data_IF_494591235378
#
_entry.id   IF_494591235378
#
_cell.length_a   1.000
_cell.length_b   1.000
_cell.length_c   1.000
_cell.angle_alpha   90.00
_cell.angle_beta   90.00
_cell.angle_gamma   90.00
#
_symmetry.space_group_name_H-M   'P 1'
#
loop_
_entity.id
_entity.type
_entity.pdbx_description
1 polymer ?
#
# COMPACT_ATOMS: atom_id res chain seq x y z
N UNK A 1 -42.81 -32.79 3.13
CA UNK A 1 -42.56 -32.72 3.67
C UNK A 1 -41.26 -33.39 3.43
N UNK A 2 -40.24 -33.02 3.10
CA UNK A 2 -38.69 -33.59 2.98
C UNK A 2 -38.12 -32.39 2.19
N UNK A 3 -37.14 -32.22 3.22
CA UNK A 3 -35.68 -31.75 3.49
C UNK A 3 -35.00 -31.07 2.13
N UNK A 4 -34.33 -30.03 2.20
CA UNK A 4 -33.31 -29.90 1.38
C UNK A 4 -32.22 -29.52 1.97
N UNK A 5 -31.12 -30.47 1.76
CA UNK A 5 -29.75 -30.87 2.51
C UNK A 5 -29.20 -30.34 1.71
N UNK A 6 -28.05 -29.29 1.28
CA UNK A 6 -26.50 -29.42 1.20
C UNK A 6 -26.14 -29.63 -0.22
N UNK A 7 -26.24 -28.46 -1.00
CA UNK A 7 -25.14 -28.32 -2.05
C UNK A 7 -24.05 -28.22 -1.88
N UNK A 8 -22.69 -29.06 -1.13
CA UNK A 8 -21.40 -28.76 -0.98
C UNK A 8 -20.88 -28.19 -2.43
N UNK A 9 -20.60 -27.14 -2.68
CA UNK A 9 -19.80 -26.74 -3.39
C UNK A 9 -18.25 -26.94 -3.39
N UNK A 10 -18.01 -27.90 -4.02
CA UNK A 10 -16.38 -28.68 -3.56
C UNK A 10 -15.72 -27.63 -4.70
N UNK A 11 -15.12 -26.86 -4.10
CA UNK A 11 -13.70 -25.57 -4.26
C UNK A 11 -12.58 -26.74 -4.30
N UNK A 12 -12.67 -27.47 -5.00
CA UNK A 12 -11.28 -28.48 -5.52
C UNK A 12 -10.23 -27.63 -5.21
N UNK A 13 -8.94 -28.09 -4.24
CA UNK A 13 -7.88 -27.22 -3.87
C UNK A 13 -7.02 -26.97 -5.62
N UNK A 14 -6.87 -25.92 -5.66
CA UNK A 14 -6.14 -25.58 -6.59
C UNK A 14 -4.48 -26.75 -7.07
N UNK A 15 -5.03 -27.16 -8.40
CA UNK A 15 -3.41 -27.97 -8.25
C UNK A 15 -2.14 -26.96 -9.00
N UNK A 16 -1.02 -27.38 -8.81
CA UNK A 16 -0.05 -26.20 -8.79
C UNK A 16 -0.15 -25.37 -10.26
N UNK A 17 -0.86 -24.52 -9.89
CA UNK A 17 -0.63 -23.51 -11.19
C UNK A 17 -1.51 -22.42 -11.59
N UNK A 18 -2.78 -22.06 -10.87
CA UNK A 18 -3.73 -21.43 -11.17
C UNK A 18 -3.97 -20.86 -9.76
N UNK A 19 -3.76 -19.00 -10.27
CA UNK A 19 -4.10 -18.22 -8.22
C UNK A 19 -5.56 -17.91 -9.39
N UNK A 20 -6.10 -18.62 -7.86
CA UNK A 20 -7.84 -18.23 -8.11
C UNK A 20 -8.07 -17.24 -7.04
N UNK A 21 -7.96 -16.12 -7.31
CA UNK A 21 -8.53 -15.13 -6.40
C UNK A 21 -9.57 -14.84 -5.65
N UNK A 22 -9.25 -15.19 -4.33
CA UNK A 22 -10.89 -15.32 -3.06
C UNK A 22 -11.56 -14.20 -3.47
N UNK A 23 -13.12 -13.95 -3.73
CA UNK A 23 -13.57 -12.81 -3.64
C UNK A 23 -14.54 -12.32 -2.37
N UNK A 24 -15.28 -11.39 -1.79
CA UNK A 24 -15.91 -10.77 -0.68
C UNK A 24 -16.69 -11.79 -0.76
N UNK A 25 -17.48 -11.66 -2.03
CA UNK A 25 -18.64 -12.74 -1.88
C UNK A 25 -18.06 -14.08 -1.84
N UNK A 26 -17.23 -15.09 -2.41
CA UNK A 26 -16.60 -16.19 -1.85
C UNK A 26 -16.51 -16.38 -0.75
N UNK A 27 -15.93 -15.71 0.26
CA UNK A 27 -15.55 -15.44 1.71
C UNK A 27 -16.61 -15.28 2.27
N UNK A 28 -18.24 -14.48 1.62
CA UNK A 28 -19.32 -14.58 2.16
C UNK A 28 -20.09 -16.12 2.59
N UNK A 29 -19.87 -16.31 1.26
CA UNK A 29 -20.73 -17.77 1.04
C UNK A 29 -20.00 -18.91 2.01
N UNK A 30 -18.47 -19.09 1.66
CA UNK A 30 -17.96 -19.82 2.83
C UNK A 30 -18.19 -19.56 4.54
N UNK A 31 -17.85 -18.54 4.72
CA UNK A 31 -18.45 -18.26 5.83
C UNK A 31 -20.01 -17.92 6.80
N UNK A 32 -20.85 -18.22 5.70
CA UNK A 32 -22.21 -18.46 5.83
C UNK A 32 -23.22 -17.10 5.67
N UNK A 33 -22.31 -16.14 5.32
CA UNK A 33 -23.15 -14.59 5.98
C UNK A 33 -23.39 -13.73 4.82
N UNK A 34 -23.75 -12.93 5.08
CA UNK A 34 -23.78 -11.67 3.76
C UNK A 34 -22.56 -11.03 3.73
N UNK A 35 -22.13 -10.37 2.52
CA UNK A 35 -21.27 -9.16 2.20
C UNK A 35 -21.09 -8.35 3.15
N UNK A 36 -22.27 -7.54 2.98
CA UNK A 36 -22.10 -6.82 4.25
C UNK A 36 -22.04 -7.10 5.83
N UNK A 37 -21.74 -8.49 6.10
CA UNK A 37 -20.91 -8.63 7.16
C UNK A 37 -20.34 -9.12 6.79
N UNK A 38 -19.54 -9.71 5.98
CA UNK A 38 -17.82 -9.35 5.98
C UNK A 38 -17.56 -8.11 5.82
N UNK A 39 -17.98 -7.23 5.17
CA UNK A 39 -17.38 -5.77 4.87
C UNK A 39 -17.29 -5.45 6.43
N UNK A 40 -18.44 -5.80 7.50
CA UNK A 40 -18.17 -5.08 8.68
C UNK A 40 -17.38 -5.61 9.33
N UNK A 41 -16.83 -7.22 9.03
CA UNK A 41 -15.62 -7.59 9.56
C UNK A 41 -14.25 -6.81 9.53
N UNK A 42 -14.35 -6.99 8.11
CA UNK A 42 -13.01 -6.63 7.75
C UNK A 42 -12.66 -4.51 7.67
N UNK A 43 -13.83 -3.95 7.79
CA UNK A 43 -13.65 -2.68 8.47
C UNK A 43 -13.83 -2.18 9.74
N UNK A 44 -14.36 -3.08 10.42
CA UNK A 44 -14.43 -2.80 12.03
C UNK A 44 -15.41 -1.89 12.40
N UNK A 45 -16.86 -1.70 11.79
CA UNK A 45 -17.69 -1.07 11.46
C UNK A 45 -19.03 -1.58 11.63
N UNK A 46 -20.08 -1.22 12.79
CA UNK A 46 -21.17 -1.68 13.11
C UNK A 46 -21.22 -2.75 13.91
N UNK A 47 -21.87 -3.86 14.51
CA UNK A 47 -22.47 -4.58 15.58
C UNK A 47 -21.94 -5.93 14.38
N UNK A 48 -20.95 -6.41 14.93
CA UNK A 48 -21.19 -8.22 14.30
C UNK A 48 -20.61 -8.83 15.90
N UNK A 49 -21.86 -10.25 15.97
CA UNK A 49 -21.58 -11.18 16.92
C UNK A 49 -20.22 -11.99 17.35
N UNK A 50 -19.25 -11.75 17.88
CA UNK A 50 -18.16 -12.26 18.22
C UNK A 50 -17.69 -13.51 16.98
N UNK A 51 -18.51 -15.19 17.66
CA UNK A 51 -18.45 -16.11 17.15
C UNK A 51 -18.76 -15.85 15.10
N UNK A 52 -19.49 -15.17 15.29
CA UNK A 52 -19.45 -15.07 13.32
C UNK A 52 -17.99 -13.71 12.83
N UNK A 53 -17.34 -12.67 13.75
CA UNK A 53 -16.72 -11.99 13.65
C UNK A 53 -15.31 -13.32 13.72
N UNK A 54 -15.08 -14.46 14.75
CA UNK A 54 -14.22 -15.09 14.63
C UNK A 54 -14.34 -16.18 13.21
N UNK A 55 -15.63 -16.60 12.83
CA UNK A 55 -15.72 -17.42 12.01
C UNK A 55 -15.42 -16.50 10.52
N UNK A 56 -15.64 -15.27 10.15
CA UNK A 56 -15.52 -14.84 9.16
C UNK A 56 -13.78 -14.52 8.71
N UNK A 57 -13.28 -14.27 9.76
CA UNK A 57 -11.68 -13.87 10.16
C UNK A 57 -11.02 -14.97 9.88
N UNK A 58 -11.39 -16.52 10.43
CA UNK A 58 -11.01 -17.36 10.30
C UNK A 58 -10.84 -18.20 8.21
N UNK A 59 -12.16 -17.75 7.82
CA UNK A 59 -12.02 -17.88 6.34
C UNK A 59 -11.32 -16.98 5.48
N UNK A 60 -10.66 -15.69 6.19
CA UNK A 60 -10.32 -14.70 5.98
C UNK A 60 -9.02 -14.77 5.52
N UNK A 61 -8.10 -15.50 6.94
CA UNK A 61 -6.77 -16.41 7.35
C UNK A 61 -6.87 -17.35 6.19
N UNK A 62 -7.60 -18.10 6.03
CA UNK A 62 -7.45 -19.54 5.63
C UNK A 62 -7.40 -19.11 3.98
N UNK A 63 -7.92 -18.15 3.17
CA UNK A 63 -8.14 -18.00 1.54
C UNK A 63 -7.02 -16.54 2.11
N UNK A 64 -6.21 -16.05 2.50
CA UNK A 64 -5.43 -15.27 2.53
C UNK A 64 -5.98 -13.93 1.37
N UNK A 65 -7.74 -13.84 2.27
CA UNK A 65 -8.42 -12.86 1.51
C UNK A 65 -7.84 -11.25 2.13
N UNK A 66 -7.21 -10.36 1.04
CA UNK A 66 -7.53 -9.20 1.40
C UNK A 66 -8.31 -8.46 0.72
N UNK A 67 -9.10 -7.46 1.47
CA UNK A 67 -10.17 -7.04 0.25
C UNK A 67 -9.16 -5.72 -0.36
N UNK A 68 -8.62 -6.43 -1.49
CA UNK A 68 -7.55 -5.83 -2.31
C UNK A 68 -8.62 -5.24 -3.16
N UNK A 69 -8.10 -3.57 -3.55
CA UNK A 69 -8.83 -2.81 -4.76
C UNK A 69 -8.71 -4.07 -6.23
N UNK A 70 -7.86 -5.22 -6.27
CA UNK A 70 -7.07 -5.79 -7.24
C UNK A 70 -8.58 -6.83 -7.62
N UNK A 71 -9.78 -7.10 -6.89
CA UNK A 71 -10.43 -7.70 -7.30
C UNK A 71 -11.89 -7.33 -8.01
N UNK A 72 -12.11 -5.55 -7.56
CA UNK A 72 -12.73 -4.53 -8.00
C UNK A 72 -12.75 -4.33 -9.12
N UNK A 73 -11.19 -4.12 -9.20
CA UNK A 73 -10.54 -3.46 -10.22
C UNK A 73 -10.36 -4.11 -11.44
N UNK A 74 -10.56 -5.70 -11.52
CA UNK A 74 -10.45 -6.53 -12.54
C UNK A 74 -11.93 -6.73 -13.05
N UNK A 75 -13.07 -6.68 -12.84
CA UNK A 75 -14.44 -6.56 -13.05
C UNK A 75 -14.38 -5.25 -13.94
N UNK A 76 -14.13 -3.94 -13.57
CA UNK A 76 -14.42 -2.91 -14.05
C UNK A 76 -13.28 -2.43 -15.09
N UNK A 77 -12.02 -3.35 -15.05
CA UNK A 77 -11.26 -3.63 -16.00
C UNK A 77 -11.95 -4.26 -17.37
N UNK A 78 -12.28 -5.38 -17.25
CA UNK A 78 -13.19 -6.18 -18.04
C UNK A 78 -14.51 -5.50 -18.54
N UNK A 79 -14.98 -4.68 -18.04
CA UNK A 79 -16.32 -4.04 -18.53
C UNK A 79 -16.12 -2.64 -19.18
N UNK A 80 -14.66 -1.79 -18.89
CA UNK A 80 -14.06 -0.85 -19.51
C UNK A 80 -13.65 -1.30 -20.71
N UNK A 81 -13.32 -2.38 -21.21
CA UNK A 81 -12.48 -3.11 -22.07
C UNK A 81 -13.85 -3.36 -23.40
N UNK A 82 -14.58 -3.64 -22.71
CA UNK A 82 -16.32 -4.12 -23.43
C UNK A 82 -17.05 -3.09 -23.83
N UNK A 83 -16.79 -1.68 -23.35
CA UNK A 83 -17.07 -0.39 -23.80
C UNK A 83 -16.59 0.50 -24.83
N UNK A 84 -15.17 0.03 -24.78
CA UNK A 84 -14.34 0.27 -25.69
C UNK A 84 -13.85 1.83 -25.77
N UNK A 85 -14.02 2.36 -25.13
CA UNK A 85 -14.15 4.20 -24.29
C UNK A 85 -12.31 4.28 -24.45
N UNK A 86 -12.01 5.76 -24.68
CA UNK A 86 -10.63 6.12 -24.88
C UNK A 86 -10.76 6.22 -23.04
N UNK A 87 -9.28 5.80 -22.53
CA UNK A 87 -9.14 4.98 -21.00
C UNK A 87 -7.63 5.73 -20.90
N UNK A 88 -7.61 6.16 -19.66
CA UNK A 88 -6.30 6.28 -19.03
C UNK A 88 -5.78 6.09 -17.72
N UNK A 89 -5.05 5.25 -17.57
CA UNK A 89 -5.06 4.45 -15.77
C UNK A 89 -4.01 5.35 -14.97
N UNK A 90 -4.02 5.73 -13.87
CA UNK A 90 -3.50 6.65 -12.97
C UNK A 90 -2.75 5.85 -11.91
N UNK A 91 -2.15 5.81 -11.65
CA UNK A 91 -0.96 6.01 -10.20
C UNK A 91 -1.28 4.11 -10.24
N UNK A 92 -2.03 3.39 -10.25
CA UNK A 92 -1.96 2.14 -10.19
C UNK A 92 -2.41 1.29 -11.75
N UNK A 93 -1.15 0.34 -12.19
CA UNK A 93 -1.48 -0.25 -13.69
C UNK A 93 -2.06 -1.46 -13.37
N UNK A 94 -2.24 -1.93 -14.57
CA UNK A 94 -2.76 -3.51 -14.07
C UNK A 94 -2.32 -4.31 -14.73
N UNK A 95 -1.73 -5.58 -14.70
CA UNK A 95 -1.20 -6.98 -15.15
C UNK A 95 -1.54 -6.63 -16.92
N UNK A 96 -1.30 -6.65 -17.67
CA UNK A 96 -1.57 -6.53 -19.47
C UNK A 96 -2.36 -5.69 -19.62
N UNK A 97 -2.89 -4.58 -19.10
CA UNK A 97 -3.09 -3.26 -19.57
C UNK A 97 -3.03 -2.72 -20.94
N UNK A 98 -4.05 -2.36 -21.55
CA UNK A 98 -3.49 -2.01 -23.11
C UNK A 98 -3.67 -0.58 -22.76
N UNK A 99 -4.54 0.12 -21.88
CA UNK A 99 -4.89 1.47 -22.11
C UNK A 99 -3.14 2.22 -21.47
N UNK A 100 -3.36 3.57 -21.72
CA UNK A 100 -2.62 4.48 -21.61
C UNK A 100 -1.91 4.72 -19.96
N UNK A 101 -1.20 5.18 -19.97
CA UNK A 101 -1.04 5.41 -18.39
C UNK A 101 -0.10 6.38 -17.60
N UNK A 102 -0.65 6.55 -16.77
CA UNK A 102 0.24 8.07 -15.89
C UNK A 102 0.72 7.47 -14.45
N UNK A 103 1.42 6.95 -14.24
CA UNK A 103 2.18 6.52 -13.03
C UNK A 103 3.76 7.72 -12.60
N UNK A 104 3.96 6.85 -11.38
CA UNK A 104 4.84 7.54 -10.45
C UNK A 104 6.18 6.39 -10.60
N UNK A 105 7.37 7.05 -10.57
CA UNK A 105 8.66 6.01 -10.42
C UNK A 105 8.83 5.82 -8.77
N UNK A 106 7.85 4.72 -8.70
CA UNK A 106 7.82 4.14 -6.84
C UNK A 106 8.88 3.56 -6.85
N UNK A 107 9.63 2.58 -7.73
CA UNK A 107 11.03 2.14 -7.31
C UNK A 107 12.27 2.94 -6.51
N UNK A 108 11.92 4.47 -7.53
CA UNK A 108 13.13 5.30 -7.49
C UNK A 108 13.04 6.10 -5.94
N UNK A 109 11.11 5.84 -5.62
CA UNK A 109 10.66 6.89 -5.00
C UNK A 109 11.53 5.70 -3.54
N UNK A 110 11.27 4.70 -3.28
CA UNK A 110 11.69 3.95 -2.56
C UNK A 110 13.56 4.22 -2.16
N UNK A 111 13.88 3.87 -3.19
CA UNK A 111 15.18 3.97 -3.23
C UNK A 111 15.98 5.41 -2.64
N UNK A 112 15.10 6.75 -3.41
CA UNK A 112 15.98 8.17 -2.85
C UNK A 112 15.40 8.29 -1.52
N UNK A 113 14.35 7.41 -1.29
CA UNK A 113 14.01 7.82 0.41
C UNK A 113 15.53 6.77 1.41
N UNK A 114 15.72 5.59 1.72
CA UNK A 114 16.46 4.89 1.56
C UNK A 114 18.04 5.69 1.77
N UNK A 115 18.49 6.18 0.36
CA UNK A 115 19.80 6.50 0.25
C UNK A 115 19.55 8.17 1.23
N UNK A 116 18.93 8.71 1.06
CA UNK A 116 18.60 9.90 2.23
C UNK A 116 18.33 9.92 3.86
N UNK A 117 18.03 8.74 3.99
CA UNK A 117 18.02 7.91 5.64
C UNK A 117 19.43 7.76 5.84
N UNK A 118 20.30 7.41 4.77
CA UNK A 118 21.69 6.78 4.87
C UNK A 118 23.17 8.03 4.85
N UNK A 119 22.39 8.99 3.73
CA UNK A 119 23.36 10.23 3.70
C UNK A 119 23.23 10.97 5.31
N UNK A 120 21.77 10.74 5.98
CA UNK A 120 21.84 11.57 7.14
C UNK A 120 22.42 10.83 8.21
N UNK A 121 23.27 9.11 8.06
CA UNK A 121 24.05 8.99 9.31
C UNK A 121 23.04 7.89 9.49
N UNK A 122 22.52 7.48 9.22
CA UNK A 122 21.60 5.89 9.85
C UNK A 122 22.31 4.70 9.32
N UNK A 123 22.21 3.70 9.99
CA UNK A 123 22.86 2.67 9.55
C UNK A 123 21.74 1.53 9.70
N UNK A 124 20.52 1.37 10.66
CA UNK A 124 19.75 0.32 10.44
C UNK A 124 18.74 1.21 10.14
N UNK A 125 18.06 0.80 9.42
CA UNK A 125 17.22 0.73 8.30
C UNK A 125 15.76 -0.04 8.74
N UNK A 126 14.41 0.48 8.75
CA UNK A 126 13.36 -0.53 9.00
C UNK A 126 12.50 0.39 8.13
N UNK A 127 11.34 -0.85 7.26
CA UNK A 127 10.26 -0.20 6.61
C UNK A 127 8.73 -0.04 7.24
N UNK A 128 8.18 0.60 6.95
CA UNK A 128 6.18 -0.03 7.29
C UNK A 128 5.58 -0.12 5.94
N UNK A 129 5.67 -0.94 5.64
CA UNK A 129 5.02 -1.21 3.64
C UNK A 129 3.06 -1.60 4.09
N UNK A 130 3.09 -1.64 2.62
CA UNK A 130 1.89 -2.90 2.81
C UNK A 130 1.89 -4.45 2.03
N UNK A 131 0.96 -4.76 1.56
CA UNK A 131 0.73 -6.33 1.07
C UNK A 131 1.66 -5.87 -0.34
N UNK A 132 2.75 -6.87 -0.43
CA UNK A 132 3.77 -6.70 -1.59
C UNK A 132 3.11 -7.49 -2.78
N UNK A 133 2.42 -8.31 -2.49
CA UNK A 133 1.34 -8.38 -3.86
C UNK A 133 1.25 -7.02 -5.04
N UNK A 134 0.92 -6.24 -4.25
CA UNK A 134 0.36 -4.62 -4.69
C UNK A 134 1.31 -4.00 -5.45
N UNK A 135 1.88 -3.63 -6.42
CA UNK A 135 2.86 -3.25 -7.38
C UNK A 135 3.50 -2.44 -6.94
N UNK A 136 2.73 -0.83 -6.48
CA UNK A 136 3.36 -0.23 -5.47
C UNK A 136 4.56 -0.34 -4.65
N UNK A 137 3.55 -0.79 -3.69
CA UNK A 137 3.90 -1.74 -2.19
C UNK A 137 5.72 -2.33 -2.34
N UNK A 138 5.43 -3.12 -3.21
CA UNK A 138 6.73 -4.12 -4.07
C UNK A 138 8.00 -2.82 -4.38
N UNK A 139 7.12 -2.02 -5.98
CA UNK A 139 8.30 -1.08 -6.65
C UNK A 139 9.05 -0.31 -5.15
N UNK A 140 8.33 0.71 -4.69
CA UNK A 140 9.00 0.80 -2.74
C UNK A 140 10.08 0.32 -2.28
N UNK A 141 9.42 -1.02 -2.15
CA UNK A 141 9.96 -1.66 -1.07
C UNK A 141 11.36 -2.71 -1.90
N UNK A 142 11.34 -2.75 -3.27
CA UNK A 142 12.53 -3.55 -3.55
C UNK A 142 13.35 -2.17 -4.00
N UNK A 143 13.20 -0.77 -4.36
CA UNK A 143 14.18 0.25 -4.26
C UNK A 143 14.77 0.65 -3.09
N UNK A 144 14.07 0.67 -1.78
CA UNK A 144 14.58 0.75 -0.25
C UNK A 144 15.31 0.09 -0.18
N UNK A 145 15.35 -1.49 -0.82
CA UNK A 145 16.24 -2.65 -0.10
C UNK A 145 17.48 -2.15 -1.22
N UNK A 146 17.55 -1.72 -2.40
CA UNK A 146 18.32 -1.78 -3.27
C UNK A 146 19.35 -0.71 -3.12
N UNK A 147 18.50 0.71 -2.19
CA UNK A 147 19.62 1.36 -2.07
C UNK A 147 20.00 1.44 -0.18
N UNK A 148 19.55 0.39 0.32
CA UNK A 148 20.60 -0.11 1.44
C UNK A 148 21.58 -1.17 1.26
N UNK A 149 21.46 -2.10 0.37
CA UNK A 149 22.27 -2.77 0.36
C UNK A 149 23.71 -2.05 -0.40
N UNK A 150 23.17 -0.95 -1.81
CA UNK A 150 24.04 -0.17 -1.88
C UNK A 150 25.02 0.83 -0.79
N UNK A 151 23.68 1.19 0.08
CA UNK A 151 25.01 1.76 0.99
C UNK A 151 25.43 1.40 2.15
N UNK A 152 25.95 -0.02 2.15
CA UNK A 152 26.43 -1.17 2.88
C UNK A 152 25.65 -0.98 4.22
N UNK A 153 23.96 -0.85 4.30
CA UNK A 153 23.11 -0.79 5.36
C UNK A 153 22.69 -2.15 5.16
N UNK A 154 22.15 -3.62 4.78
CA UNK A 154 21.45 -4.37 4.62
C UNK A 154 20.47 -4.57 6.06
N UNK A 155 18.79 -4.41 5.12
CA UNK A 155 17.83 -4.20 5.71
C UNK A 155 17.40 -5.96 6.23
N UNK A 156 17.46 -6.14 7.75
CA UNK A 156 17.12 -7.36 8.26
C UNK A 156 15.11 -7.50 8.09
N UNK A 157 15.05 -8.78 7.28
CA UNK A 157 13.51 -8.86 7.41
C UNK A 157 13.01 -8.41 8.48
N UNK A 158 12.95 -8.94 9.92
CA UNK A 158 12.41 -8.51 10.97
C UNK A 158 11.85 -6.68 11.29
N UNK A 159 12.70 -6.24 10.07
CA UNK A 159 12.20 -4.54 10.00
C UNK A 159 11.82 -4.12 9.14
N UNK A 160 11.22 -4.98 8.26
CA UNK A 160 10.11 -4.57 7.17
C UNK A 160 8.47 -5.63 8.33
N UNK A 161 7.50 -4.06 8.47
CA UNK A 161 6.36 -4.10 8.82
C UNK A 161 5.32 -4.13 7.90
N UNK A 162 4.04 -4.51 7.83
CA UNK A 162 2.92 -4.49 7.28
C UNK A 162 2.23 -3.70 7.92
N UNK A 163 1.55 -2.66 7.48
CA UNK A 163 0.61 -1.49 7.77
C UNK A 163 -0.28 -1.54 7.02
N UNK A 164 -1.13 -2.05 6.09
CA UNK A 164 -1.73 -2.10 4.95
C UNK A 164 -2.31 -1.02 4.34
N UNK A 165 -1.78 0.09 4.20
CA UNK A 165 -1.81 1.63 4.16
C UNK A 165 -2.95 1.91 4.51
N UNK A 166 -3.40 1.83 5.59
CA UNK A 166 -4.75 2.95 6.58
C UNK A 166 -3.13 3.01 7.57
N UNK A 167 -4.29 4.36 8.44
CA UNK A 167 -3.16 4.54 9.71
C UNK A 167 -3.45 3.67 10.87
N UNK A 168 -4.33 2.54 11.24
CA UNK A 168 -4.64 1.75 11.96
C UNK A 168 -3.94 0.85 11.84
N UNK A 169 -3.52 0.17 10.32
CA UNK A 169 -2.33 -0.97 10.01
C UNK A 169 -1.19 -0.68 10.72
N UNK A 170 -0.88 0.92 10.71
CA UNK A 170 0.29 1.34 10.61
C UNK A 170 0.78 1.62 11.89
N UNK A 171 0.05 2.33 12.51
CA UNK A 171 -0.40 2.26 14.03
C UNK A 171 0.22 1.22 14.62
N UNK A 172 -0.63 0.07 14.24
CA UNK A 172 -0.43 -1.40 15.10
C UNK A 172 1.20 -1.83 14.74
N UNK A 173 1.39 -1.68 13.39
CA UNK A 173 2.87 -1.95 12.69
C UNK A 173 4.45 -1.15 13.94
N UNK A 174 3.73 0.08 13.41
CA UNK A 174 5.07 1.25 14.65
C UNK A 174 5.18 0.51 15.91
N UNK A 175 3.83 0.36 16.63
CA UNK A 175 3.77 -0.31 17.82
C UNK A 175 5.07 -1.07 18.35
N UNK A 176 4.42 -2.47 17.68
CA UNK A 176 5.09 -3.60 17.37
C UNK A 176 6.97 -3.27 17.01
N UNK A 177 7.01 -1.97 16.08
CA UNK A 177 8.69 -1.73 15.46
C UNK A 177 8.44 -1.06 16.96
N UNK A 178 8.35 -0.06 17.53
CA UNK A 178 9.10 1.07 19.07
C UNK A 178 9.13 -0.38 20.22
N UNK A 179 8.48 -1.24 20.16
CA UNK A 179 8.52 -1.73 21.33
C UNK A 179 9.68 -3.05 21.61
N UNK A 180 10.03 -3.27 20.09
CA UNK A 180 11.32 -4.29 19.46
C UNK A 180 12.37 -3.41 20.36
N UNK A 181 13.32 -4.17 20.93
CA UNK A 181 14.63 -4.57 21.66
C UNK A 181 15.80 -4.09 20.09
N UNK A 182 15.67 -4.89 19.35
CA UNK A 182 16.08 -4.60 17.88
C UNK A 182 15.16 -3.89 17.31
N UNK A 183 15.23 -2.43 17.62
CA UNK A 183 13.79 -1.36 16.87
C UNK A 183 15.49 -0.57 15.41
N UNK A 184 14.94 -0.37 14.47
CA UNK A 184 15.71 0.36 13.42
C UNK A 184 15.55 1.64 13.86
N UNK A 185 16.54 2.61 13.35
CA UNK A 185 17.22 3.97 13.92
C UNK A 185 16.37 4.96 12.98
N UNK A 186 16.34 4.19 11.89
CA UNK A 186 15.40 5.14 10.91
C UNK A 186 14.51 4.11 9.99
N UNK A 187 12.97 4.87 9.44
CA UNK A 187 11.73 4.28 9.19
C UNK A 187 11.79 4.99 7.91
N UNK A 188 11.32 4.11 6.97
CA UNK A 188 10.63 4.48 5.47
C UNK A 188 9.17 4.11 5.78
N UNK A 189 8.25 5.03 5.89
CA UNK A 189 6.70 5.08 5.56
C UNK A 189 6.26 4.99 4.17
N UNK A 190 5.64 4.17 3.88
CA UNK A 190 5.35 3.97 2.50
C UNK A 190 4.21 4.54 1.64
N UNK A 191 3.36 5.33 2.70
CA UNK A 191 2.62 6.54 2.03
C UNK A 191 2.23 7.52 3.26
N UNK A 192 1.29 8.28 2.98
CA UNK A 192 0.75 9.05 4.08
C UNK A 192 0.12 9.23 5.02
N UNK A 193 -0.90 8.14 4.91
CA UNK A 193 -1.32 7.24 5.84
C UNK A 193 -0.80 6.40 6.70
N UNK A 194 0.44 5.83 6.38
CA UNK A 194 1.60 5.11 6.90
C UNK A 194 2.28 5.80 7.90
N UNK A 195 2.85 7.25 7.12
CA UNK A 195 2.97 8.39 8.16
C UNK A 195 2.42 8.54 9.09
N UNK A 196 1.12 8.99 9.28
CA UNK A 196 0.21 9.38 9.94
C UNK A 196 0.11 7.98 11.14
N UNK A 197 0.02 6.97 10.44
CA UNK A 197 -0.56 5.81 11.99
C UNK A 197 1.02 5.74 12.31
N UNK A 198 2.21 5.85 11.97
CA UNK A 198 3.56 5.74 12.59
C UNK A 198 3.78 6.90 13.79
N UNK A 199 3.70 8.30 13.33
CA UNK A 199 3.11 9.13 13.76
C UNK A 199 2.80 9.51 15.08
N UNK A 200 1.66 8.84 15.09
CA UNK A 200 0.97 8.62 16.04
C UNK A 200 1.15 7.86 17.59
N UNK A 201 1.71 6.74 16.81
CA UNK A 201 2.62 5.99 17.45
C UNK A 201 3.89 6.19 18.40
N UNK A 202 4.46 6.96 17.27
CA UNK A 202 5.88 7.91 18.52
C UNK A 202 5.69 8.41 19.16
N UNK A 203 4.48 9.82 19.02
CA UNK A 203 4.03 10.59 19.80
C UNK A 203 3.21 9.71 21.23
N UNK A 204 2.51 9.11 20.91
CA UNK A 204 1.63 8.09 22.18
C UNK A 204 2.97 7.63 23.21
N UNK A 205 3.68 7.14 22.39
CA UNK A 205 5.16 6.54 23.33
C UNK A 205 5.82 7.99 23.65
N UNK A 206 5.71 8.92 23.59
CA UNK A 206 6.91 10.04 23.91
C UNK A 206 8.04 10.29 23.40
N UNK A 207 8.28 10.07 22.04
CA UNK A 207 9.52 9.77 21.25
C UNK A 207 9.19 10.63 20.39
N UNK A 208 10.44 11.50 20.28
CA UNK A 208 10.32 12.31 19.23
C UNK A 208 11.46 12.27 17.99
N UNK A 209 10.13 12.45 16.88
CA UNK A 209 11.54 12.77 15.28
C UNK A 209 12.60 13.35 15.56
N UNK A 210 13.55 12.74 14.82
CA UNK A 210 14.70 13.40 14.52
C UNK A 210 15.99 13.29 15.95
N UNK A 211 15.44 13.09 17.34
CA UNK A 211 15.89 12.81 18.30
C UNK A 211 16.38 10.86 18.56
N UNK A 212 14.69 10.32 18.73
CA UNK A 212 14.62 8.95 19.27
C UNK A 212 14.54 8.08 18.09
N UNK A 213 13.77 8.58 16.84
CA UNK A 213 14.07 8.07 15.80
C UNK A 213 13.85 8.95 14.55
N UNK A 214 14.68 8.41 13.19
CA UNK A 214 14.75 9.14 11.97
C UNK A 214 13.60 8.42 11.43
N UNK A 215 12.96 9.24 10.58
CA UNK A 215 11.37 9.24 9.52
C UNK A 215 11.66 10.10 8.06
N UNK A 216 11.32 9.26 6.95
CA UNK A 216 11.39 9.45 6.06
C UNK A 216 9.84 9.08 5.44
N UNK A 217 8.97 9.78 4.87
CA UNK A 217 7.69 9.50 4.45
C UNK A 217 7.42 9.23 2.75
N UNK A 218 6.78 8.44 2.36
CA UNK A 218 6.27 8.45 0.78
C UNK A 218 5.02 9.38 0.74
N UNK A 219 4.59 10.53 -0.15
CA UNK A 219 3.61 11.42 -0.25
C UNK A 219 3.89 12.41 1.13
N UNK A 220 3.84 13.77 0.32
CA UNK A 220 3.83 15.25 1.45
C UNK A 220 2.62 14.97 2.33
N UNK A 221 2.48 15.84 3.00
CA UNK A 221 1.13 15.59 4.11
C UNK A 221 1.32 17.26 4.36
N UNK A 222 0.59 17.98 3.66
CA UNK A 222 0.52 19.86 3.82
C UNK A 222 -0.06 20.27 5.96
N UNK A 223 -0.75 19.02 5.98
CA UNK A 223 -1.26 19.60 7.64
C UNK A 223 0.16 19.55 8.62
N UNK A 224 0.83 18.57 8.34
CA UNK A 224 2.48 18.56 9.32
C UNK A 224 3.07 20.04 8.57
N UNK A 225 3.32 20.40 7.82
CA UNK A 225 3.70 21.88 7.36
C UNK A 225 2.92 22.77 8.48
N UNK A 226 1.25 22.96 8.37
CA UNK A 226 1.15 24.28 9.16
C UNK A 226 1.06 23.99 10.68
N UNK A 227 1.47 22.51 11.07
CA UNK A 227 2.16 22.21 12.28
C UNK A 227 3.40 22.61 12.47
N UNK A 228 4.41 22.73 11.86
CA UNK A 228 5.63 23.30 11.73
C UNK A 228 6.29 21.93 12.41
N UNK A 229 5.47 20.99 11.91
CA UNK A 229 6.38 19.48 11.94
C UNK A 229 7.04 19.46 10.89
N UNK A 230 8.59 19.04 11.34
CA UNK A 230 9.59 18.92 10.40
C UNK A 230 9.91 17.61 9.86
N UNK A 231 8.71 17.45 8.68
CA UNK A 231 8.59 15.66 8.12
C UNK A 231 9.29 15.76 6.74
N UNK A 232 10.51 15.06 6.95
CA UNK A 232 11.05 14.93 5.33
C UNK A 232 10.08 13.78 4.87
N UNK A 233 9.89 13.87 3.56
CA UNK A 233 9.16 13.08 2.48
C UNK A 233 9.93 12.91 0.98
N UNK A 234 9.46 12.07 0.69
CA UNK A 234 9.40 11.73 -0.95
C UNK A 234 8.14 12.67 -1.69
N UNK A 235 8.16 13.18 -2.19
CA UNK A 235 6.70 14.04 -2.73
C UNK A 235 6.54 13.71 -3.98
N UNK A 236 5.29 13.20 -4.00
CA UNK A 236 4.64 13.19 -5.73
C UNK A 236 3.76 14.20 -5.96
N UNK A 237 4.07 15.04 -7.03
CA UNK A 237 3.10 16.19 -7.68
C UNK A 237 1.66 15.38 -8.35
N UNK A 238 0.59 15.05 -8.08
CA UNK A 238 -0.57 14.28 -7.89
C UNK A 238 -1.51 15.23 -8.62
N UNK A 239 -1.25 16.78 -8.96
CA UNK A 239 -1.52 17.84 -9.91
C UNK A 239 -1.16 17.76 -10.99
N UNK A 240 0.28 17.90 -11.25
CA UNK A 240 0.67 17.35 -12.35
C UNK A 240 0.12 15.97 -12.66
N UNK A 241 -0.02 15.31 -12.03
CA UNK A 241 -0.16 13.85 -12.87
C UNK A 241 -1.83 13.77 -13.17
N UNK A 242 -2.85 14.94 -12.81
CA UNK A 242 -4.24 14.66 -13.09
C UNK A 242 -4.39 15.46 -14.42
N UNK A 243 -3.24 16.61 -14.64
CA UNK A 243 -3.08 17.19 -15.85
C UNK A 243 -2.63 16.77 -16.86
N UNK A 244 -1.70 16.05 -17.01
CA UNK A 244 -0.74 14.80 -17.86
C UNK A 244 -2.07 13.79 -18.10
N UNK A 245 -2.60 13.05 -17.65
CA UNK A 245 -3.55 12.19 -17.75
C UNK A 245 -4.85 12.64 -18.48
N UNK A 246 -4.95 13.91 -18.36
CA UNK A 246 -5.95 14.46 -19.05
C UNK A 246 -5.66 15.33 -20.25
N UNK A 247 -4.42 15.11 -20.49
CA UNK A 247 -3.77 15.73 -21.89
C UNK A 247 -3.28 14.29 -22.48
N UNK A 248 -2.96 13.18 -22.37
CA UNK A 248 -3.02 11.26 -22.65
C UNK A 248 -4.36 11.25 -23.16
N UNK A 249 -5.52 11.61 -22.34
CA UNK A 249 -6.67 11.16 -22.55
C UNK A 249 -7.21 12.08 -24.06
N UNK A 250 -7.10 13.22 -24.08
CA UNK A 250 -7.28 13.97 -24.90
C UNK A 250 -6.70 13.93 -26.47
N UNK A 251 -5.75 13.40 -26.47
CA UNK A 251 -4.77 12.77 -27.23
C UNK A 251 -5.30 11.53 -27.95
N UNK A 252 -5.40 10.61 -26.76
CA UNK A 252 -6.11 9.30 -27.64
C UNK A 252 -7.63 9.23 -28.21
N UNK A 253 -8.46 10.45 -27.54
CA UNK A 253 -9.63 10.93 -28.45
C UNK A 253 -9.71 11.03 -29.75
N UNK A 254 -8.71 12.58 -30.16
CA UNK A 254 -8.21 12.68 -31.30
C UNK A 254 -7.27 11.56 -32.22
N UNK A 255 -6.96 10.90 -31.40
CA UNK A 255 -5.83 9.89 -32.28
C UNK A 255 -6.37 8.33 -31.72
N UNK A 256 -7.25 7.82 -31.81
CA UNK A 256 -7.84 6.23 -31.45
C UNK A 256 -6.62 5.19 -31.77
N UNK A 257 -5.94 5.28 -32.80
CA UNK A 257 -4.89 4.47 -33.44
C UNK A 257 -3.70 4.45 -33.11
N UNK A 258 -3.25 5.91 -32.24
CA UNK A 258 -2.10 6.18 -31.55
C UNK A 258 -1.35 4.75 -30.78
N UNK A 259 -0.37 4.54 -31.02
CA UNK A 259 0.42 3.93 -29.62
C UNK A 259 0.07 3.98 -28.75
N UNK A 260 0.05 2.77 -27.33
CA UNK A 260 -0.12 3.12 -26.35
C UNK A 260 1.05 3.78 -25.13
N UNK A 261 0.67 4.61 -24.61
CA UNK A 261 1.69 5.62 -24.40
C UNK A 261 2.10 5.24 -22.14
N UNK A 262 3.06 5.56 -21.95
CA UNK A 262 3.12 5.45 -20.14
C UNK A 262 3.99 6.71 -20.36
N UNK A 263 3.32 7.62 -19.37
CA UNK A 263 4.08 8.74 -18.76
C UNK A 263 4.42 8.08 -17.10
N UNK A 264 5.60 8.69 -16.97
CA UNK A 264 6.51 8.30 -15.42
C UNK A 264 6.69 10.32 -15.37
N UNK A 265 6.08 10.15 -14.03
CA UNK A 265 6.42 11.62 -12.84
C UNK A 265 7.11 11.71 -12.07
N UNK A 266 8.41 12.15 -11.99
CA UNK A 266 9.56 11.74 -11.58
C UNK A 266 8.87 12.34 -9.84
N UNK A 267 9.48 12.04 -9.16
CA UNK A 267 9.26 12.42 -7.52
C UNK A 267 10.46 13.51 -7.10
N UNK A 268 9.84 14.26 -6.04
CA UNK A 268 10.92 15.02 -5.21
C UNK A 268 11.14 14.87 -3.92
N UNK A 269 12.66 14.99 -3.50
CA UNK A 269 13.39 14.38 -2.25
C UNK A 269 12.63 15.97 -1.70
N UNK A 270 12.12 15.81 -0.50
CA UNK A 270 12.18 16.99 0.63
C UNK A 270 12.18 17.31 1.89
N UNK A 271 13.56 17.33 2.29
CA UNK A 271 14.53 16.92 3.87
C UNK A 271 13.74 18.29 4.45
N UNK A 272 13.35 17.95 5.92
CA UNK A 272 13.13 19.07 7.11
C UNK A 272 13.79 18.51 8.40
N UNK A 273 14.31 17.27 8.27
CA UNK A 273 15.03 17.17 9.36
C UNK A 273 14.49 15.66 10.44
N UNK A 274 13.38 15.34 10.23
CA UNK A 274 13.04 14.08 10.49
C UNK A 274 14.08 12.51 9.75
N UNK A 275 14.86 13.06 8.78
CA UNK A 275 15.74 11.76 8.29
C UNK A 275 16.77 11.92 8.96
N UNK A 276 17.36 12.47 9.61
CA UNK A 276 18.54 12.37 10.79
C UNK A 276 17.89 12.03 12.22
N UNK A 277 18.88 12.05 12.80
CA UNK A 277 19.20 11.62 14.55
C UNK A 277 19.87 12.63 14.83
N UNK A 278 19.89 13.87 15.51
CA UNK A 278 20.14 14.73 16.26
C UNK A 278 20.96 13.69 17.18
N UNK A 279 22.73 14.08 17.35
CA UNK A 279 23.47 13.42 18.05
C UNK A 279 23.53 13.70 19.33
#
# INVERSE_FOLDING_TARGET
MQTMIGKRLHIEQPGKGECYMVTIQDIAEIAGVSKATVSRVINRTGYVNEKTRERVQAVIDQYHYSPSASAVNRRLYSYLERLNVPTVVVDRDFPGSKWDGVFFENYQSGYCAAEALIAAGNRTLGMITSDLRLKIARERYEGFLQAAQDGGCPVSEQHIYQGDFTIEGAYAAAKRMLESDDRPQAVLTSNNLTSLGFLKAVTEKGMQIGRDIAVIGIDHIPELDILNYGFSCVARDTVQMGRLAMQVLLERMQNPDKQRQICMIPHRLILKGSEKMDG
#
